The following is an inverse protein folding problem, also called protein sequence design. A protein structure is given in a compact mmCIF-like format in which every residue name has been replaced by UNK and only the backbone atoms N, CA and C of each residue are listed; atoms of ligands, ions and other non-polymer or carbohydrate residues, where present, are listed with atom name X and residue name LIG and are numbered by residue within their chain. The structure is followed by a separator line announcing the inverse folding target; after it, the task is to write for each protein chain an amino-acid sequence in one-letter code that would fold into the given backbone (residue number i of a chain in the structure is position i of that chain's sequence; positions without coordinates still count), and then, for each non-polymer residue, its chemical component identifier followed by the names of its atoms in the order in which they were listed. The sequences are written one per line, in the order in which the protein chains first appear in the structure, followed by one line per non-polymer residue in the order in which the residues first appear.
data_IF_265938715601
#
_entry.id   IF_265938715601
#
_cell.length_a   1.000
_cell.length_b   1.000
_cell.length_c   1.000
_cell.angle_alpha   90.00
_cell.angle_beta   90.00
_cell.angle_gamma   90.00
#
_symmetry.space_group_name_H-M   'P 1'
#
loop_
_entity.id
_entity.type
_entity.pdbx_description
1 polymer ?
#
# COMPACT_ATOMS: atom_id res chain seq x y z
N UNK A 1 -35.73 -9.64 18.44
CA UNK A 1 -35.58 -8.16 18.86
C UNK A 1 -36.28 -7.74 17.38
N UNK A 2 -36.70 -6.22 17.95
CA UNK A 2 -37.52 -5.81 16.89
C UNK A 2 -36.71 -5.67 15.45
N UNK A 3 -37.00 -5.56 14.40
CA UNK A 3 -36.16 -4.76 13.44
C UNK A 3 -35.87 -2.84 13.19
N UNK A 4 -36.93 -2.41 14.17
CA UNK A 4 -36.33 -1.20 14.75
C UNK A 4 -34.89 -0.94 15.04
N UNK A 5 -34.38 -2.01 16.35
CA UNK A 5 -33.64 -1.66 17.03
C UNK A 5 -32.35 -1.91 15.87
N UNK A 6 -32.08 -2.61 14.80
CA UNK A 6 -31.37 -2.74 14.04
C UNK A 6 -31.04 -1.70 12.76
N UNK A 7 -32.44 -1.31 12.60
CA UNK A 7 -31.84 0.07 11.64
C UNK A 7 -31.68 1.62 12.73
N UNK A 8 -31.80 1.36 13.47
CA UNK A 8 -31.06 2.60 14.31
C UNK A 8 -30.07 2.38 14.65
N UNK A 9 -29.30 1.38 14.84
CA UNK A 9 -28.27 0.75 14.85
C UNK A 9 -27.43 1.03 13.82
N UNK A 10 -27.81 0.64 12.59
CA UNK A 10 -27.32 0.77 11.63
C UNK A 10 -26.81 2.80 11.29
N UNK A 11 -28.34 3.17 11.27
CA UNK A 11 -27.99 4.86 11.52
C UNK A 11 -27.36 4.91 12.43
N UNK A 12 -26.86 4.72 13.83
CA UNK A 12 -25.19 5.14 14.31
C UNK A 12 -24.47 4.56 13.84
N UNK A 13 -24.08 3.58 13.57
CA UNK A 13 -22.98 3.37 12.89
C UNK A 13 -22.45 4.29 11.51
N UNK A 14 -23.63 4.55 10.80
CA UNK A 14 -23.40 5.06 9.75
C UNK A 14 -23.40 6.49 10.14
N UNK A 15 -23.30 7.69 11.07
CA UNK A 15 -23.49 8.79 11.16
C UNK A 15 -22.32 8.86 11.90
N UNK A 16 -21.94 7.76 12.60
CA UNK A 16 -20.27 7.63 13.60
C UNK A 16 -19.28 7.41 12.46
N UNK A 17 -19.35 7.07 11.20
CA UNK A 17 -18.53 6.62 9.75
C UNK A 17 -18.60 7.88 9.30
N UNK A 18 -19.68 8.59 9.15
CA UNK A 18 -19.58 10.01 9.00
C UNK A 18 -18.43 11.23 9.10
N UNK A 19 -18.86 11.45 10.88
CA UNK A 19 -18.06 11.90 11.43
C UNK A 19 -17.15 11.67 11.19
N UNK A 20 -16.09 10.74 11.56
CA UNK A 20 -15.00 9.80 11.47
C UNK A 20 -13.94 10.18 10.00
N UNK A 21 -15.32 10.10 8.69
CA UNK A 21 -14.87 10.37 7.89
C UNK A 21 -14.42 11.94 7.92
N UNK A 22 -15.27 12.79 8.02
CA UNK A 22 -14.85 14.18 8.40
C UNK A 22 -14.03 14.44 9.09
N UNK A 23 -13.58 13.69 10.01
CA UNK A 23 -12.33 14.14 10.80
C UNK A 23 -10.87 13.53 10.42
N UNK A 24 -10.88 12.63 9.44
CA UNK A 24 -9.96 12.49 8.50
C UNK A 24 -9.30 13.12 7.65
N UNK A 25 -10.69 13.97 6.85
CA UNK A 25 -10.07 14.77 5.76
C UNK A 25 -8.91 16.03 6.18
N UNK A 26 -7.59 15.99 5.38
CA UNK A 26 -6.62 16.93 6.10
C UNK A 26 -7.30 18.32 5.79
N UNK A 27 -7.34 19.33 6.31
CA UNK A 27 -7.50 20.66 6.03
C UNK A 27 -6.96 21.29 5.25
N UNK A 28 -7.01 21.90 4.09
CA UNK A 28 -6.27 22.61 3.66
C UNK A 28 -4.89 23.15 3.46
N UNK A 29 -4.69 23.48 4.78
CA UNK A 29 -3.94 24.36 5.29
C UNK A 29 -3.25 23.64 6.52
N UNK A 30 -2.99 22.10 6.90
CA UNK A 30 -2.47 21.53 7.67
C UNK A 30 -1.19 21.49 7.60
N UNK A 31 -0.53 21.39 8.29
CA UNK A 31 0.94 21.21 8.45
C UNK A 31 1.26 19.69 9.16
N UNK A 32 1.96 18.89 8.33
CA UNK A 32 2.30 17.42 8.91
C UNK A 32 2.89 17.77 10.24
N UNK A 33 1.98 17.29 10.98
CA UNK A 33 2.16 17.20 12.53
C UNK A 33 3.65 16.41 12.92
N UNK A 34 4.51 17.08 13.56
CA UNK A 34 5.79 16.95 14.02
C UNK A 34 6.07 16.54 15.14
N UNK A 35 5.28 16.23 16.16
CA UNK A 35 4.94 15.36 16.80
C UNK A 35 4.50 13.77 17.00
N UNK A 36 5.30 12.78 17.06
CA UNK A 36 5.43 11.14 16.89
C UNK A 36 3.86 10.97 17.68
N UNK A 37 3.96 11.38 19.30
CA UNK A 37 3.30 11.11 20.22
C UNK A 37 1.46 11.59 19.89
N UNK A 38 1.74 12.81 19.29
CA UNK A 38 0.19 13.30 19.41
C UNK A 38 -0.24 12.49 17.99
N UNK A 39 0.58 12.48 17.22
CA UNK A 39 0.03 11.64 15.49
C UNK A 39 -0.07 10.22 16.05
N UNK A 40 0.68 9.61 16.99
CA UNK A 40 0.37 8.21 17.00
C UNK A 40 -1.37 8.35 17.70
N UNK A 41 -1.57 8.98 19.06
CA UNK A 41 -2.21 8.96 19.77
C UNK A 41 -4.03 9.82 18.65
N UNK A 42 -3.73 10.24 18.09
CA UNK A 42 -4.80 10.61 17.04
C UNK A 42 -4.90 9.30 15.85
N UNK A 43 -4.07 8.54 15.67
CA UNK A 43 -4.23 7.04 14.61
C UNK A 43 -5.41 6.11 16.01
N UNK A 44 -4.74 6.36 16.73
CA UNK A 44 -5.04 5.16 17.65
C UNK A 44 -6.16 5.64 18.51
N UNK A 45 -6.61 6.29 18.86
CA UNK A 45 -7.84 7.04 18.85
C UNK A 45 -8.98 6.82 17.49
N UNK A 46 -8.53 7.25 16.68
CA UNK A 46 -9.83 6.53 14.94
C UNK A 46 -9.34 5.38 15.06
N UNK A 47 -8.60 4.12 15.48
CA UNK A 47 -8.33 2.93 15.39
C UNK A 47 -9.12 1.99 15.68
N UNK A 48 -9.62 2.92 17.51
CA UNK A 48 -10.35 2.40 17.95
C UNK A 48 -12.34 2.56 17.47
N UNK A 49 -11.99 3.76 17.24
CA UNK A 49 -13.15 4.32 16.60
C UNK A 49 -14.32 3.34 15.80
N UNK A 50 -13.17 3.06 14.72
CA UNK A 50 -13.12 2.35 13.88
C UNK A 50 -13.65 1.02 14.33
N UNK A 51 -13.51 0.27 15.21
CA UNK A 51 -13.58 -0.63 15.54
C UNK A 51 -15.10 -0.87 16.17
N UNK A 52 -15.41 0.17 16.91
CA UNK A 52 -16.56 0.26 17.71
C UNK A 52 -17.85 0.47 16.33
N UNK A 53 -17.46 0.97 15.21
CA UNK A 53 -18.01 0.89 14.57
C UNK A 53 -18.56 -0.35 13.49
N UNK A 54 -17.41 -1.25 13.65
CA UNK A 54 -17.17 -2.21 12.97
C UNK A 54 -18.35 -3.57 13.80
N UNK A 55 -18.19 -3.25 15.01
CA UNK A 55 -19.01 -3.95 15.60
C UNK A 55 -20.58 -3.77 15.42
N UNK A 56 -21.30 -2.72 15.71
CA UNK A 56 -22.11 -2.42 15.17
C UNK A 56 -22.68 -2.64 14.28
N UNK A 57 -21.86 -2.49 12.89
CA UNK A 57 -21.56 -2.84 11.61
C UNK A 57 -21.86 -4.35 11.50
N UNK A 58 -20.73 -5.31 12.10
CA UNK A 58 -21.37 -6.76 12.37
C UNK A 58 -22.66 -6.93 12.89
N UNK A 59 -22.97 -6.55 13.92
CA UNK A 59 -24.01 -7.02 14.35
C UNK A 59 -25.50 -6.67 13.63
N UNK A 60 -25.57 -5.80 12.87
CA UNK A 60 -26.17 -4.95 11.71
C UNK A 60 -26.56 -6.44 10.54
N UNK A 61 -25.38 -6.50 10.11
CA UNK A 61 -25.26 -7.71 9.21
C UNK A 61 -25.78 -8.72 9.27
N UNK A 62 -25.46 -9.18 10.59
CA UNK A 62 -25.98 -10.65 10.69
C UNK A 62 -27.34 -10.48 11.51
N UNK A 63 -28.17 -9.34 11.51
CA UNK A 63 -29.62 -9.36 12.10
C UNK A 63 -30.05 -8.87 11.11
N UNK A 64 -29.82 -8.25 10.11
CA UNK A 64 -30.94 -7.96 8.62
C UNK A 64 -30.84 -8.82 7.71
N UNK A 65 -32.08 -9.02 7.82
CA UNK A 65 -32.31 -10.36 6.61
C UNK A 65 -32.24 -9.98 5.22
N UNK A 66 -32.68 -8.31 5.30
CA UNK A 66 -33.13 -7.66 3.94
C UNK A 66 -32.10 -8.12 3.30
N UNK A 67 -31.98 -8.49 1.64
CA UNK A 67 -31.07 -8.71 1.10
C UNK A 67 -30.11 -7.49 0.46
N UNK A 68 -31.13 -6.72 -0.37
CA UNK A 68 -30.87 -5.54 -0.74
C UNK A 68 -29.59 -4.30 -0.06
N UNK A 69 -30.49 -4.34 1.70
CA UNK A 69 -29.52 -3.71 2.65
C UNK A 69 -28.31 -4.31 2.90
N UNK A 70 -28.03 -5.39 2.91
CA UNK A 70 -27.29 -6.72 3.45
C UNK A 70 -26.19 -6.78 2.50
N UNK A 71 -26.27 -6.49 1.07
CA UNK A 71 -24.92 -6.36 -0.25
C UNK A 71 -24.49 -5.17 0.52
N UNK A 72 -25.32 -3.98 0.69
CA UNK A 72 -24.57 -2.35 1.06
C UNK A 72 -23.67 -2.64 2.29
N UNK A 73 -24.75 -3.38 3.16
CA UNK A 73 -23.92 -3.24 4.49
C UNK A 73 -22.41 -3.82 4.55
N UNK A 74 -22.65 -4.98 3.31
CA UNK A 74 -21.12 -6.08 3.58
C UNK A 74 -19.98 -4.68 2.92
N UNK A 75 -20.38 -4.25 1.63
CA UNK A 75 -19.06 -3.38 0.94
C UNK A 75 -18.99 -2.61 2.32
N UNK A 76 -19.60 -2.01 2.77
CA UNK A 76 -19.16 -0.99 3.74
C UNK A 76 -18.35 -1.65 5.32
N UNK A 77 -18.71 -2.34 5.24
CA UNK A 77 -17.88 -3.64 6.25
C UNK A 77 -16.88 -3.56 6.00
N UNK A 78 -16.66 -4.49 4.79
CA UNK A 78 -15.50 -4.55 4.18
C UNK A 78 -14.59 -3.17 3.95
N UNK A 79 -15.03 -1.93 3.22
CA UNK A 79 -14.42 -0.54 4.02
C UNK A 79 -13.78 -0.33 5.12
N UNK A 80 -14.55 -0.84 6.07
CA UNK A 80 -14.29 -0.15 7.23
C UNK A 80 -13.02 -1.42 7.56
N UNK A 81 -13.04 -2.41 7.42
CA UNK A 81 -11.99 -3.77 7.59
C UNK A 81 -11.14 -2.99 6.79
N UNK A 82 -11.41 -2.64 5.57
CA UNK A 82 -9.57 -2.04 4.91
C UNK A 82 -9.16 -0.83 5.52
N UNK A 83 -10.10 -0.47 5.68
CA UNK A 83 -9.04 1.46 6.32
C UNK A 83 -9.02 0.94 8.20
N UNK A 84 -8.93 0.10 8.75
CA UNK A 84 -8.79 -0.62 9.81
C UNK A 84 -7.43 -1.30 9.63
N UNK A 85 -7.03 -2.03 8.57
CA UNK A 85 -5.73 -2.46 8.18
C UNK A 85 -4.49 -1.66 8.11
N UNK A 86 -4.92 -0.19 7.23
CA UNK A 86 -4.37 0.82 6.91
C UNK A 86 -3.70 1.94 7.77
N UNK A 87 -4.79 2.38 8.51
CA UNK A 87 -4.28 2.47 10.12
C UNK A 87 -3.64 1.74 10.74
N UNK A 88 -3.97 0.21 11.00
CA UNK A 88 -2.81 -0.23 11.98
C UNK A 88 -1.63 -0.56 11.45
N UNK A 89 -1.38 -0.39 10.17
CA UNK A 89 -0.25 -0.38 9.44
C UNK A 89 0.61 0.85 9.53
N UNK A 90 -0.34 1.95 9.51
CA UNK A 90 0.22 3.72 9.75
C UNK A 90 1.21 3.46 11.55
N UNK A 91 0.52 3.05 12.48
CA UNK A 91 0.69 2.97 13.44
C UNK A 91 2.13 1.61 13.61
N UNK A 92 1.76 0.48 12.70
CA UNK A 92 3.34 0.10 13.12
C UNK A 92 4.36 0.50 12.23
N UNK A 93 4.35 1.40 11.53
CA UNK A 93 5.29 1.88 10.44
C UNK A 93 5.74 3.13 11.63
N UNK A 94 5.05 3.73 12.13
CA UNK A 94 5.40 4.92 12.96
C UNK A 94 6.42 4.50 14.20
N UNK A 95 5.82 3.38 14.87
CA UNK A 95 6.48 3.03 16.26
C UNK A 95 7.18 1.53 16.03
N UNK A 96 7.51 0.83 14.89
CA UNK A 96 8.18 -0.20 14.31
C UNK A 96 7.95 -1.22 15.31
N UNK A 97 6.31 -1.42 15.70
CA UNK A 97 6.03 -2.55 16.76
C UNK A 97 4.82 -3.09 16.19
N UNK A 98 4.22 -4.52 16.40
CA UNK A 98 3.72 -4.82 15.89
C UNK A 98 1.58 -4.56 16.71
N UNK A 99 2.73 -4.63 17.94
CA UNK A 99 1.81 -5.10 18.94
C UNK A 99 1.56 -3.21 19.95
N UNK A 100 0.81 -2.91 20.43
CA UNK A 100 0.48 -1.37 20.76
C UNK A 100 -0.47 -1.48 22.14
N UNK A 101 -0.37 -0.56 23.12
CA UNK A 101 -1.10 -0.39 24.49
C UNK A 101 -2.11 0.45 24.08
N UNK A 102 -3.38 0.30 24.50
CA UNK A 102 -4.62 1.36 24.19
C UNK A 102 -5.11 1.75 25.93
N UNK A 103 -4.29 1.64 26.85
CA UNK A 103 -4.72 1.91 28.38
C UNK A 103 -5.89 3.47 28.68
N UNK A 104 -4.36 4.46 27.61
CA UNK A 104 -4.75 6.05 28.15
C UNK A 104 -6.18 6.08 27.57
N UNK A 105 -5.86 5.73 25.58
CA UNK A 105 -6.88 5.86 25.25
C UNK A 105 -8.42 5.04 25.52
N UNK A 106 -8.15 4.24 25.90
CA UNK A 106 -9.15 3.45 26.70
C UNK A 106 -10.00 3.69 27.58
N UNK A 107 -9.23 4.67 28.64
CA UNK A 107 -9.79 5.03 29.68
C UNK A 107 -10.65 6.34 29.35
N UNK A 108 -10.11 7.56 28.70
CA UNK A 108 -10.43 8.88 27.71
C UNK A 108 -11.61 8.35 27.01
N UNK A 109 -11.83 7.19 26.75
CA UNK A 109 -13.20 7.11 25.79
C UNK A 109 -14.03 5.96 26.72
N UNK A 110 -13.93 6.23 28.24
CA UNK A 110 -14.74 5.00 29.18
C UNK A 110 -14.64 3.55 28.53
N UNK A 111 -13.75 3.13 27.83
CA UNK A 111 -13.58 1.99 27.24
C UNK A 111 -13.10 0.87 27.99
N UNK A 112 -14.12 -0.66 27.80
CA UNK A 112 -12.96 -1.87 28.28
C UNK A 112 -12.26 -2.35 27.27
N UNK A 113 -11.39 -2.95 27.55
CA UNK A 113 -10.60 -4.08 26.16
C UNK A 113 -11.77 -4.73 25.39
N UNK A 114 -12.33 -5.08 26.19
CA UNK A 114 -13.91 -6.06 25.56
C UNK A 114 -15.04 -5.63 24.39
N UNK A 115 -14.28 -3.85 24.93
CA UNK A 115 -15.40 -3.23 23.72
C UNK A 115 -14.54 -2.89 22.56
N UNK A 116 -13.29 -3.17 22.47
CA UNK A 116 -12.25 -2.94 21.67
C UNK A 116 -11.76 -4.36 20.71
N UNK A 117 -12.07 -5.42 21.30
CA UNK A 117 -12.41 -6.96 20.40
C UNK A 117 -12.38 -6.66 19.05
N UNK A 118 -11.91 -6.94 18.55
CA UNK A 118 -12.31 -7.11 16.61
C UNK A 118 -13.13 -8.46 16.51
N UNK A 119 -14.40 -8.22 16.04
CA UNK A 119 -15.12 -9.27 15.86
C UNK A 119 -14.91 -10.11 14.44
N UNK A 120 -14.81 -11.31 14.25
CA UNK A 120 -14.89 -11.69 12.89
C UNK A 120 -15.55 -11.83 12.02
N UNK A 121 -16.23 -11.00 11.09
CA UNK A 121 -17.29 -10.93 11.01
C UNK A 121 -18.16 -12.04 10.36
N UNK A 122 -19.15 -12.67 10.22
CA UNK A 122 -20.10 -13.85 10.35
C UNK A 122 -19.81 -14.35 8.77
N UNK A 123 -20.09 -13.48 7.80
CA UNK A 123 -19.98 -13.95 6.50
C UNK A 123 -18.98 -14.19 5.69
N UNK A 124 -18.05 -14.01 6.86
CA UNK A 124 -16.43 -14.70 6.77
C UNK A 124 -16.60 -15.85 6.79
N UNK A 125 -17.28 -16.46 7.47
CA UNK A 125 -17.31 -17.69 7.80
C UNK A 125 -18.18 -18.60 7.11
N UNK A 126 -19.59 -17.91 7.03
CA UNK A 126 -20.69 -18.81 6.62
C UNK A 126 -20.51 -18.61 5.07
N UNK A 127 -20.46 -17.39 4.55
CA UNK A 127 -20.34 -17.21 2.97
C UNK A 127 -19.08 -17.40 2.05
N UNK A 128 -18.58 -18.59 2.20
CA UNK A 128 -17.00 -19.10 1.74
C UNK A 128 -17.25 -20.12 0.81
N UNK A 129 -18.41 -20.74 0.63
CA UNK A 129 -18.74 -21.94 -0.34
C UNK A 129 -17.85 -21.72 -1.59
N UNK A 130 -18.00 -20.38 -2.21
CA UNK A 130 -17.69 -20.18 -3.56
C UNK A 130 -15.84 -20.09 -3.85
N UNK A 131 -15.56 -19.77 -2.40
CA UNK A 131 -14.21 -19.05 -2.38
C UNK A 131 -13.40 -20.78 -2.16
N UNK A 132 -14.11 -21.85 -1.31
CA UNK A 132 -13.56 -23.24 -0.69
C UNK A 132 -13.79 -23.85 -2.13
N UNK A 133 -14.55 -23.70 -2.99
CA UNK A 133 -14.51 -24.58 -3.88
C UNK A 133 -13.77 -24.10 -5.71
N UNK A 134 -13.57 -22.48 -5.40
CA UNK A 134 -12.19 -22.20 -6.66
C UNK A 134 -11.11 -22.78 -5.58
N UNK A 135 -10.97 -22.68 -4.25
CA UNK A 135 -8.97 -23.09 -3.52
C UNK A 135 -9.22 -24.94 -4.06
N UNK A 136 -10.54 -25.86 -4.16
CA UNK A 136 -10.19 -26.79 -4.23
C UNK A 136 -9.82 -27.38 -5.50
N UNK A 137 -10.84 -26.38 -6.21
CA UNK A 137 -10.66 -26.65 -8.04
C UNK A 137 -8.83 -26.30 -8.09
N UNK A 138 -8.46 -25.19 -7.71
CA UNK A 138 -6.98 -25.11 -7.69
C UNK A 138 -5.98 -26.08 -7.20
N UNK A 139 -6.54 -26.54 -5.83
CA UNK A 139 -5.84 -27.37 -5.54
C UNK A 139 -5.87 -29.32 -6.27
N UNK A 140 -6.90 -29.27 -6.83
CA UNK A 140 -6.81 -30.34 -7.59
C UNK A 140 -6.13 -30.47 -9.45
N UNK A 141 -6.35 -29.68 -9.36
CA UNK A 141 -5.29 -29.03 -10.41
C UNK A 141 -3.78 -28.81 -10.16
N UNK A 142 -3.61 -28.35 -9.05
CA UNK A 142 -2.13 -28.58 -8.63
C UNK A 142 -1.50 -29.92 -8.56
N UNK A 143 -2.65 -30.60 -7.80
CA UNK A 143 -2.25 -32.39 -7.43
C UNK A 143 -2.46 -32.71 -8.96
N UNK A 144 -3.34 -32.70 -10.07
CA UNK A 144 -3.02 -33.03 -11.10
C UNK A 144 -1.54 -32.55 -12.04
N UNK A 145 -1.37 -31.91 -11.92
CA UNK A 145 0.02 -31.25 -12.25
C UNK A 145 1.21 -31.99 -11.03
N UNK A 146 0.87 -31.70 -10.06
CA UNK A 146 1.85 -32.84 -9.48
C UNK A 146 2.08 -34.42 -10.19
N UNK A 147 1.13 -34.70 -9.85
CA UNK A 147 0.69 -36.15 -9.80
C UNK A 147 0.78 -36.31 -11.60
N UNK A 148 0.81 -35.65 -12.54
CA UNK A 148 1.30 -36.04 -14.24
C UNK A 148 2.94 -36.15 -14.33
N UNK A 149 3.74 -35.46 -12.98
CA UNK A 149 4.54 -35.75 -13.43
C UNK A 149 5.19 -37.10 -12.60
N UNK A 150 5.81 -38.13 -13.50
CA UNK A 150 5.77 -39.19 -12.84
C UNK A 150 6.54 -39.40 -11.21
N UNK A 151 5.76 -40.26 -10.47
CA UNK A 151 6.42 -40.38 -9.37
C UNK A 151 7.77 -41.27 -8.94
N UNK A 152 8.50 -41.76 -10.59
CA UNK A 152 9.11 -42.54 -10.60
C UNK A 152 10.63 -41.48 -10.61
N UNK A 153 9.87 -39.92 -11.60
CA UNK A 153 10.64 -38.70 -11.80
C UNK A 153 10.80 -37.57 -10.14
N UNK A 154 9.85 -38.02 -9.74
CA UNK A 154 9.71 -36.93 -7.98
C UNK A 154 11.01 -37.98 -7.31
N UNK A 155 10.83 -39.37 -7.06
CA UNK A 155 11.72 -40.47 -6.67
C UNK A 155 13.55 -40.33 -7.24
N UNK A 156 13.62 -39.91 -8.47
CA UNK A 156 14.61 -39.70 -9.22
C UNK A 156 15.25 -38.75 -9.02
N UNK A 157 15.09 -37.77 -8.54
CA UNK A 157 15.88 -36.69 -7.81
C UNK A 157 16.97 -37.13 -7.15
N UNK A 158 17.72 -37.71 -7.38
CA UNK A 158 19.40 -37.76 -6.78
C UNK A 158 19.51 -36.50 -6.19
N UNK A 159 19.30 -36.44 -5.08
CA UNK A 159 19.71 -35.26 -3.88
C UNK A 159 20.77 -34.17 -4.94
N UNK A 160 20.25 -33.30 -4.56
CA UNK A 160 20.78 -32.10 -5.21
C UNK A 160 22.55 -31.90 -4.88
N UNK A 161 23.14 -32.56 -5.77
CA UNK A 161 24.82 -32.50 -4.98
C UNK A 161 25.38 -31.48 -4.50
N UNK A 162 26.20 -31.39 -3.82
CA UNK A 162 26.56 -29.71 -3.15
C UNK A 162 27.21 -28.93 -4.03
N UNK A 163 27.98 -29.54 -4.99
CA UNK A 163 28.17 -29.08 -6.24
C UNK A 163 27.36 -28.16 -6.76
N UNK A 164 26.62 -28.54 -7.55
CA UNK A 164 25.09 -27.76 -7.77
C UNK A 164 24.46 -27.18 -6.97
N UNK A 165 24.43 -27.36 -6.01
CA UNK A 165 23.80 -26.55 -4.39
C UNK A 165 24.67 -25.23 -4.73
N UNK A 166 26.14 -25.42 -4.26
CA UNK A 166 27.24 -24.66 -4.23
C UNK A 166 27.19 -23.74 -5.89
N UNK A 167 26.88 -24.16 -6.88
CA UNK A 167 26.70 -23.36 -8.01
C UNK A 167 25.83 -22.56 -8.06
N UNK A 168 24.19 -23.10 -7.95
CA UNK A 168 23.19 -22.35 -8.21
C UNK A 168 23.00 -21.34 -6.97
N UNK A 169 24.14 -21.12 -5.41
CA UNK A 169 23.77 -20.30 -4.72
C UNK A 169 24.88 -19.17 -5.08
N UNK A 170 26.07 -19.57 -5.52
CA UNK A 170 26.88 -18.76 -6.40
C UNK A 170 26.55 -17.85 -8.01
N UNK A 171 25.46 -18.38 -8.39
CA UNK A 171 24.58 -17.90 -9.60
C UNK A 171 23.88 -16.91 -9.04
N UNK A 172 23.01 -16.56 -7.68
CA UNK A 172 22.09 -16.33 -7.53
C UNK A 172 22.83 -14.65 -6.48
N UNK A 173 23.87 -15.06 -5.92
CA UNK A 173 24.89 -14.33 -5.08
C UNK A 173 25.50 -13.52 -6.09
N UNK A 174 25.72 -14.05 -7.49
CA UNK A 174 26.27 -12.89 -8.27
C UNK A 174 25.07 -12.13 -8.81
N UNK A 175 23.74 -12.76 -9.39
CA UNK A 175 22.60 -12.42 -9.54
C UNK A 175 22.40 -10.43 -8.66
N UNK A 176 22.34 -11.10 -7.55
CA UNK A 176 22.29 -10.12 -6.31
C UNK A 176 23.06 -9.32 -6.33
N UNK A 177 24.37 -9.22 -6.22
CA UNK A 177 25.08 -8.33 -6.48
C UNK A 177 25.45 -7.20 -7.56
N UNK A 178 25.06 -8.06 -9.00
CA UNK A 178 25.22 -7.42 -10.13
C UNK A 178 23.91 -6.45 -9.94
N UNK A 179 22.58 -6.87 -9.32
CA UNK A 179 21.11 -5.95 -9.49
C UNK A 179 22.05 -4.68 -8.57
N UNK A 180 22.61 -5.05 -7.40
CA UNK A 180 23.13 -3.72 -6.23
C UNK A 180 23.81 -2.82 -6.80
N UNK A 181 24.93 -3.54 -7.72
CA UNK A 181 26.25 -2.81 -8.32
C UNK A 181 25.14 -2.01 -9.67
N UNK A 182 24.43 -2.54 -10.48
CA UNK A 182 23.85 -1.13 -11.39
C UNK A 182 22.94 -0.66 -10.54
N UNK A 183 22.38 -0.82 -9.35
CA UNK A 183 21.82 0.52 -8.34
C UNK A 183 22.17 1.37 -8.32
N UNK A 184 23.69 0.80 -7.40
CA UNK A 184 25.03 2.21 -7.19
C UNK A 184 25.20 2.64 -8.22
N UNK A 185 25.65 2.02 -9.47
CA UNK A 185 26.02 2.92 -10.81
C UNK A 185 24.86 3.63 -10.98
N UNK A 186 23.55 3.52 -11.06
CA UNK A 186 22.97 4.30 -11.76
C UNK A 186 22.45 5.37 -10.68
N UNK A 187 22.40 5.37 -9.13
CA UNK A 187 22.97 6.53 -8.57
C UNK A 187 23.80 7.57 -8.37
N UNK A 188 25.11 6.91 -8.88
CA UNK A 188 26.27 8.01 -9.19
C UNK A 188 25.80 8.46 -10.51
N UNK A 189 25.36 7.88 -11.35
CA UNK A 189 25.40 8.35 -12.71
C UNK A 189 24.24 9.77 -12.91
N UNK A 190 23.28 9.97 -11.37
CA UNK A 190 22.02 10.77 -11.57
C UNK A 190 22.77 11.70 -10.89
N UNK A 191 23.54 11.71 -9.72
CA UNK A 191 24.55 12.79 -8.67
C UNK A 191 25.77 13.57 -9.86
N UNK A 192 26.40 12.60 -10.59
CA UNK A 192 26.82 13.32 -11.58
C UNK A 192 26.05 14.49 -12.55
N UNK A 193 24.95 13.80 -13.17
CA UNK A 193 24.11 14.41 -14.25
C UNK A 193 23.55 15.72 -13.20
N UNK A 194 23.00 15.90 -12.62
CA UNK A 194 22.63 16.60 -11.08
C UNK A 194 23.95 17.75 -11.13
N UNK A 195 24.91 17.00 -10.64
CA UNK A 195 25.82 18.23 -10.47
C UNK A 195 26.24 18.97 -11.62
N UNK A 196 26.49 17.95 -12.99
CA UNK A 196 26.89 18.44 -14.20
C UNK A 196 25.76 19.49 -14.84
N UNK A 197 24.65 19.29 -14.58
CA UNK A 197 23.57 20.74 -14.73
C UNK A 197 23.54 21.80 -14.01
N UNK A 198 23.70 21.32 -12.50
CA UNK A 198 24.28 22.52 -11.42
C UNK A 198 25.49 23.51 -12.25
N UNK A 199 26.61 22.96 -12.31
CA UNK A 199 27.50 23.41 -13.38
C UNK A 199 27.27 24.24 -14.82
N UNK A 200 26.66 23.71 -15.15
CA UNK A 200 26.11 24.76 -16.17
C UNK A 200 24.78 25.59 -16.18
N UNK A 201 24.26 25.57 -15.08
CA UNK A 201 23.19 26.35 -14.63
C UNK A 201 24.30 27.66 -14.21
N UNK A 202 25.29 27.20 -13.65
CA UNK A 202 26.58 28.53 -13.00
C UNK A 202 26.96 29.15 -13.70
N UNK A 203 27.40 28.12 -14.65
CA UNK A 203 28.19 28.84 -16.18
C UNK A 203 27.88 30.31 -16.58
N UNK A 204 28.74 31.14 -16.61
CA UNK A 204 28.23 32.36 -17.33
C UNK A 204 27.54 32.70 -18.50
N UNK A 205 26.49 33.23 -18.16
CA UNK A 205 25.18 33.38 -19.40
C UNK A 205 25.63 34.32 -20.01
N UNK A 206 25.65 34.03 -21.49
CA UNK A 206 26.29 35.02 -22.70
C UNK A 206 25.47 36.07 -22.43
N UNK A 207 25.38 37.07 -22.74
CA UNK A 207 24.54 38.30 -22.64
C UNK A 207 24.23 38.51 -23.89
N UNK A 208 22.44 38.64 -23.81
CA UNK A 208 21.39 38.81 -25.05
C UNK A 208 22.52 39.46 -26.16
N UNK A 209 22.67 40.37 -26.01
CA UNK A 209 23.69 40.83 -27.30
C UNK A 209 24.67 40.14 -27.86
N UNK A 210 25.62 39.73 -26.97
CA UNK A 210 26.92 38.54 -27.29
C UNK A 210 26.38 37.45 -28.00
N UNK A 211 25.23 36.66 -27.72
CA UNK A 211 24.08 35.46 -28.39
C UNK A 211 24.11 36.28 -29.61
N UNK A 212 23.19 37.11 -29.93
CA UNK A 212 22.30 37.68 -31.19
C UNK A 212 24.06 37.92 -32.15
N UNK A 213 24.95 38.10 -31.82
CA UNK A 213 26.11 38.63 -32.56
C UNK A 213 26.53 37.51 -33.09
N UNK A 214 26.51 36.41 -32.03
CA UNK A 214 27.13 35.02 -32.69
C UNK A 214 25.89 34.29 -33.57
N UNK A 215 24.30 34.66 -33.36
CA UNK A 215 23.42 33.70 -33.97
C UNK A 215 23.44 34.25 -35.39
N UNK A 216 23.81 35.91 -35.56
CA UNK A 216 23.80 36.78 -36.62
C UNK A 216 25.19 36.01 -37.63
N UNK A 217 26.38 35.95 -37.27
CA UNK A 217 27.38 35.44 -37.62
C UNK A 217 27.21 33.92 -38.06
N UNK A 218 26.70 33.19 -37.88
CA UNK A 218 26.28 32.02 -38.22
C UNK A 218 25.21 32.01 -39.33
N UNK A 219 24.81 33.08 -39.30
CA UNK A 219 23.27 32.71 -40.01
C UNK A 219 24.17 32.97 -41.56
N UNK A 220 24.70 34.50 -41.06
CA UNK A 220 25.41 34.94 -42.89
C UNK A 220 26.81 33.95 -43.35
N UNK A 221 27.19 33.38 -41.93
CA UNK A 221 28.05 32.15 -42.89
C UNK A 221 27.39 30.80 -43.77
N UNK A 222 26.35 30.85 -43.10
CA UNK A 222 25.55 29.96 -43.83
C UNK A 222 25.05 30.33 -45.42
N UNK A 223 24.78 31.78 -45.42
CA UNK A 223 24.10 31.92 -46.55
C UNK A 223 25.38 32.46 -47.45
N UNK A 224 26.47 32.80 -46.83
CA UNK A 224 27.74 32.97 -47.91
C UNK A 224 27.75 31.45 -48.24
N UNK A 225 28.01 30.40 -47.61
CA UNK A 225 28.09 29.26 -48.32
C UNK A 225 27.19 28.49 -48.84
N UNK A 226 25.88 28.77 -48.86
CA UNK A 226 25.05 28.76 -49.88
C UNK A 226 24.89 29.26 -50.96
N UNK A 227 25.52 30.53 -51.22
CA UNK A 227 25.96 31.24 -52.40
C UNK A 227 27.32 30.89 -52.93
N UNK A 228 28.00 30.08 -52.93
CA UNK A 228 28.99 29.38 -53.67
C UNK A 228 29.01 27.99 -54.36
N UNK A 229 27.57 27.41 -53.90
CA UNK A 229 27.47 26.08 -54.26
C UNK A 229 26.22 26.40 -55.62
N UNK A 230 25.44 27.17 -55.75
CA UNK A 230 24.80 28.13 -57.23
C UNK A 230 25.43 28.95 -58.12
#
# INVERSE_FOLDING_TARGET
MSHITYNREWQEAQNGLVDLLESEKPSTNQKPEKDKVAFFQLIASMYIKYIQILRKLETCYDQIVHPQKRIVLRNVLDGVLGRLLELKQEMVDLECLEYHFFDDILSDLKLTPNDVEMPIPKYFVLEQEKTLRSRQELMARVLERIGQSDPAKLSSESGMTVEEAVRLIRVHERARQGRLRAKFMREIRQRELKSRMRAAREAPQISEHEAAVRIQKVHSDWTETEHFWA
#
